data_IF_808857676423
#
_entry.id   IF_808857676423
#
_cell.length_a   1.000
_cell.length_b   1.000
_cell.length_c   1.000
_cell.angle_alpha   90.00
_cell.angle_beta   90.00
_cell.angle_gamma   90.00
#
_symmetry.space_group_name_H-M   'P 1'
#
loop_
_entity.id
_entity.type
_entity.pdbx_description
1 polymer ?
#
# COMPACT_ATOMS: atom_id res chain seq x y z
N UNK A 1 -19.68 -7.18 3.61
CA UNK A 1 -18.53 -7.25 3.56
C UNK A 1 -17.91 -5.93 4.23
N UNK A 2 -17.15 -5.91 5.10
CA UNK A 2 -16.35 -4.93 6.06
C UNK A 2 -15.09 -4.87 5.47
N UNK A 3 -14.40 -4.19 5.10
CA UNK A 3 -12.98 -3.75 4.98
C UNK A 3 -12.56 -2.43 5.56
N UNK A 4 -11.34 -3.28 6.71
CA UNK A 4 -10.99 -2.20 7.62
C UNK A 4 -9.64 -1.82 6.68
N UNK A 5 -9.67 -0.61 7.70
CA UNK A 5 -8.66 0.71 6.94
C UNK A 5 -7.81 0.57 8.21
N UNK A 6 -6.28 0.59 8.49
CA UNK A 6 -5.87 1.59 9.46
C UNK A 6 -5.38 2.98 8.34
N UNK A 7 -5.52 3.87 9.49
CA UNK A 7 -5.12 5.51 8.81
C UNK A 7 -4.45 5.59 10.12
N UNK A 8 -3.03 5.90 9.96
CA UNK A 8 -1.51 6.18 11.24
C UNK A 8 -1.40 7.59 11.20
N UNK A 9 -2.52 8.08 12.20
CA UNK A 9 -2.16 9.93 12.48
C UNK A 9 -1.42 9.68 13.27
N UNK A 10 -0.47 10.36 13.67
CA UNK A 10 1.26 10.63 14.35
C UNK A 10 1.01 10.42 15.74
N UNK A 11 -0.77 11.04 16.35
CA UNK A 11 -0.68 10.89 17.68
C UNK A 11 -2.54 10.26 17.76
N UNK A 12 -2.96 9.49 16.71
CA UNK A 12 -4.30 9.08 16.58
C UNK A 12 -4.42 7.88 15.67
N UNK A 13 -4.66 6.89 16.34
CA UNK A 13 -5.35 5.74 15.31
C UNK A 13 -6.33 5.45 15.36
N UNK A 14 -6.92 5.01 14.31
CA UNK A 14 -8.00 5.44 13.88
C UNK A 14 -8.51 3.79 13.17
N UNK A 15 -9.59 2.90 13.69
CA UNK A 15 -9.97 1.71 13.02
C UNK A 15 -11.23 2.22 12.08
N UNK A 16 -11.16 2.41 11.07
CA UNK A 16 -12.13 2.38 10.13
C UNK A 16 -13.10 1.02 9.40
N UNK A 17 -13.88 0.72 9.28
CA UNK A 17 -15.03 -0.16 8.14
C UNK A 17 -15.96 0.61 7.81
N UNK A 18 -16.20 -0.40 6.36
CA UNK A 18 -17.65 0.22 5.57
C UNK A 18 -18.25 -1.23 6.01
N UNK A 19 -19.53 -0.44 6.26
CA UNK A 19 -20.49 -1.25 6.71
C UNK A 19 -21.47 -1.33 5.44
N UNK A 20 -22.05 -2.56 4.69
CA UNK A 20 -23.06 -2.18 3.94
C UNK A 20 -24.08 -2.89 4.18
N UNK A 21 -25.32 -2.41 4.33
CA UNK A 21 -26.94 -2.77 4.43
C UNK A 21 -27.47 -2.96 3.86
N UNK A 22 -27.93 -4.62 3.49
CA UNK A 22 -28.84 -5.30 2.66
C UNK A 22 -30.14 -4.30 2.66
N UNK A 23 -30.87 -3.88 3.86
CA UNK A 23 -32.12 -3.58 4.23
C UNK A 23 -32.13 -2.02 5.49
N UNK A 24 -31.60 -0.93 5.38
CA UNK A 24 -31.07 -0.32 6.04
C UNK A 24 -32.36 0.11 6.73
N UNK A 25 -33.35 0.18 6.09
CA UNK A 25 -34.91 0.65 6.75
C UNK A 25 -35.51 -0.03 7.49
N UNK A 26 -35.14 -1.47 7.43
CA UNK A 26 -35.30 -1.96 8.86
C UNK A 26 -34.56 -1.74 10.19
N UNK A 27 -33.52 -1.38 10.21
CA UNK A 27 -32.70 -0.83 11.33
C UNK A 27 -33.00 0.31 12.14
N UNK A 28 -33.28 -0.18 13.15
CA UNK A 28 -33.36 1.03 14.44
C UNK A 28 -32.16 2.17 14.45
N UNK A 29 -31.36 1.45 14.94
CA UNK A 29 -29.74 1.50 15.53
C UNK A 29 -28.40 0.81 15.06
N UNK A 30 -27.37 1.07 15.03
CA UNK A 30 -26.77 0.27 15.17
C UNK A 30 -25.72 0.68 16.25
N UNK A 31 -25.86 -0.12 17.58
CA UNK A 31 -24.99 -0.77 18.54
C UNK A 31 -23.43 -1.18 18.30
N UNK A 32 -22.41 -0.20 19.55
CA UNK A 32 -21.29 -0.73 19.08
C UNK A 32 -20.58 -0.88 20.58
N UNK A 33 -20.09 -2.10 20.89
CA UNK A 33 -19.58 -2.51 21.92
C UNK A 33 -18.39 -2.95 21.89
N UNK A 34 -17.09 -2.79 22.83
CA UNK A 34 -15.65 -3.36 22.68
C UNK A 34 -16.32 -4.36 23.68
N UNK A 35 -15.06 -5.50 23.56
CA UNK A 35 -14.86 -6.49 23.96
C UNK A 35 -13.44 -6.00 25.18
N UNK A 36 -13.12 -6.74 25.97
CA UNK A 36 -12.01 -6.42 27.06
C UNK A 36 -12.05 -5.12 27.38
N UNK A 37 -11.14 -5.01 28.47
CA UNK A 37 -11.43 -3.53 29.15
C UNK A 37 -12.63 -3.15 29.47
N UNK A 38 -12.70 -1.34 29.87
CA UNK A 38 -13.64 -0.50 30.24
C UNK A 38 -14.96 -0.72 29.18
N UNK A 39 -16.12 -0.64 29.65
CA UNK A 39 -16.98 -0.85 28.92
C UNK A 39 -17.49 -0.21 28.46
N UNK A 40 -17.09 -0.13 26.94
CA UNK A 40 -17.42 1.26 25.52
C UNK A 40 -18.84 0.38 24.83
N UNK A 41 -19.59 1.25 25.09
CA UNK A 41 -20.65 1.16 24.02
C UNK A 41 -21.31 2.49 23.50
N UNK A 42 -21.52 2.43 22.21
CA UNK A 42 -22.29 3.23 21.50
C UNK A 42 -23.52 3.01 20.41
N UNK A 43 -24.30 4.02 20.58
CA UNK A 43 -25.35 3.74 20.06
C UNK A 43 -25.76 4.77 18.68
N UNK A 44 -25.34 4.52 17.41
CA UNK A 44 -25.69 5.10 16.44
C UNK A 44 -27.10 5.13 15.89
N UNK A 45 -27.49 6.27 15.62
CA UNK A 45 -28.90 6.35 15.09
C UNK A 45 -29.37 5.72 13.59
N UNK A 46 -30.14 5.67 13.41
CA UNK A 46 -30.72 5.56 12.08
C UNK A 46 -30.45 6.13 11.37
N UNK A 47 -30.93 7.26 11.57
CA UNK A 47 -30.48 8.56 10.87
C UNK A 47 -29.31 9.36 10.42
N UNK A 48 -28.20 8.79 11.07
CA UNK A 48 -27.06 8.83 11.09
C UNK A 48 -26.14 7.82 9.88
N UNK A 49 -27.43 6.64 9.88
CA UNK A 49 -26.64 5.72 8.74
C UNK A 49 -26.77 5.60 7.58
N UNK A 50 -25.77 5.44 6.55
CA UNK A 50 -26.53 5.46 5.12
C UNK A 50 -26.11 3.92 4.56
N UNK A 51 -26.09 3.68 3.61
CA UNK A 51 -26.51 2.06 2.85
C UNK A 51 -24.61 2.01 3.15
N UNK A 52 -24.12 2.17 2.63
CA UNK A 52 -22.19 2.37 3.10
C UNK A 52 -21.83 2.79 4.19
N UNK A 53 -22.14 2.93 4.91
CA UNK A 53 -22.01 3.75 6.51
C UNK A 53 -20.48 3.38 6.75
N UNK A 54 -19.56 4.17 6.93
CA UNK A 54 -18.09 4.29 7.54
C UNK A 54 -18.56 4.47 9.08
N UNK A 55 -18.18 3.31 9.58
CA UNK A 55 -17.57 3.43 11.13
C UNK A 55 -16.38 4.06 11.28
N UNK A 56 -15.62 4.19 11.65
CA UNK A 56 -14.36 4.69 12.81
C UNK A 56 -14.61 4.83 14.18
N UNK A 57 -13.71 4.07 14.73
CA UNK A 57 -13.40 4.23 15.56
C UNK A 57 -11.42 4.52 16.35
N UNK A 58 -12.11 5.61 17.30
CA UNK A 58 -10.80 6.39 17.61
C UNK A 58 -9.96 5.29 18.27
N UNK A 59 -8.70 4.76 18.34
CA UNK A 59 -8.20 3.89 19.81
C UNK A 59 -7.81 4.94 20.81
N UNK A 60 -8.01 4.47 22.06
CA UNK A 60 -7.88 5.38 23.09
C UNK A 60 -6.55 4.76 23.99
N UNK A 61 -5.59 5.20 24.17
CA UNK A 61 -4.47 4.99 25.22
C UNK A 61 -4.19 3.83 26.23
N UNK A 62 -5.19 3.97 26.66
CA UNK A 62 -6.06 2.94 27.52
C UNK A 62 -6.64 1.90 27.20
N UNK A 63 -6.77 1.85 25.61
CA UNK A 63 -7.41 0.59 25.14
C UNK A 63 -6.47 -0.68 25.50
N UNK A 64 -6.57 -1.97 25.66
CA UNK A 64 -5.41 -3.04 25.76
C UNK A 64 -5.33 -2.96 24.59
N UNK A 65 -3.83 -3.70 24.60
CA UNK A 65 -3.33 -3.94 22.92
C UNK A 65 -3.91 -5.04 21.99
N UNK A 66 -4.69 -5.70 22.52
CA UNK A 66 -5.25 -6.79 21.65
C UNK A 66 -7.15 -6.28 21.74
N UNK A 67 -7.94 -6.52 21.31
CA UNK A 67 -9.54 -5.97 21.76
C UNK A 67 -10.48 -6.21 20.22
N UNK A 68 -11.47 -6.41 20.71
CA UNK A 68 -12.52 -6.53 19.56
C UNK A 68 -13.66 -5.67 19.70
N UNK A 69 -14.19 -5.01 18.31
CA UNK A 69 -15.63 -4.23 18.30
C UNK A 69 -16.43 -4.80 17.54
N UNK A 70 -17.46 -5.02 18.17
CA UNK A 70 -18.33 -6.26 18.52
C UNK A 70 -19.61 -4.95 17.86
N UNK A 71 -20.12 -4.95 16.49
CA UNK A 71 -21.37 -3.92 15.90
C UNK A 71 -22.79 -4.90 15.70
N UNK A 72 -23.44 -4.43 16.26
CA UNK A 72 -25.19 -5.45 16.27
C UNK A 72 -25.80 -4.17 15.30
N UNK A 73 -26.73 -4.43 14.48
CA UNK A 73 -27.75 -3.84 13.71
C UNK A 73 -29.25 -4.43 14.73
N UNK A 74 -30.02 -3.58 15.39
CA UNK A 74 -31.02 -3.55 16.06
C UNK A 74 -31.96 -3.26 14.80
N UNK A 75 -33.30 -4.55 14.88
CA UNK A 75 -34.28 -3.66 13.93
C UNK A 75 -35.32 -2.94 14.38
N UNK A 76 -35.89 -2.63 13.90
CA UNK A 76 -37.39 -1.51 14.57
C UNK A 76 -38.37 -2.87 15.06
N UNK A 77 -38.93 -3.87 14.69
CA UNK A 77 -38.90 -4.96 15.50
C UNK A 77 -38.29 -5.18 16.74
N UNK A 78 -37.32 -4.81 17.21
CA UNK A 78 -36.33 -5.83 18.13
C UNK A 78 -35.28 -6.74 18.29
N UNK A 79 -36.03 -7.08 16.67
CA UNK A 79 -34.41 -8.10 16.76
C UNK A 79 -33.07 -7.42 16.66
N UNK A 80 -32.19 -8.64 16.47
CA UNK A 80 -30.62 -8.21 16.33
C UNK A 80 -30.27 -8.99 15.03
N UNK A 81 -29.49 -8.15 14.39
CA UNK A 81 -28.56 -9.00 13.91
C UNK A 81 -27.54 -10.08 14.53
N UNK A 82 -26.59 -10.64 13.85
CA UNK A 82 -25.45 -11.35 14.10
C UNK A 82 -24.47 -10.47 14.34
N UNK A 83 -23.64 -10.81 15.21
CA UNK A 83 -22.05 -9.65 15.75
C UNK A 83 -21.06 -9.80 14.64
N UNK A 84 -21.24 -8.58 14.13
CA UNK A 84 -20.17 -8.50 13.08
C UNK A 84 -18.82 -7.96 14.11
N UNK A 85 -17.63 -9.03 14.50
CA UNK A 85 -16.19 -8.99 15.18
C UNK A 85 -15.37 -8.21 14.53
N UNK A 86 -14.72 -7.08 15.07
CA UNK A 86 -13.76 -6.23 14.38
C UNK A 86 -12.40 -6.78 15.24
N UNK A 87 -11.55 -7.60 14.82
CA UNK A 87 -10.11 -7.94 15.43
C UNK A 87 -9.11 -6.58 15.43
N UNK A 88 -9.08 -5.70 16.57
CA UNK A 88 -8.15 -4.71 16.55
C UNK A 88 -6.82 -4.90 17.67
N UNK A 89 -5.89 -4.81 17.01
CA UNK A 89 -4.28 -4.84 17.48
C UNK A 89 -4.05 -3.10 17.69
N UNK A 90 -3.89 -2.92 18.86
CA UNK A 90 -3.43 -1.85 19.72
C UNK A 90 -1.63 -1.92 19.31
N UNK A 91 -0.89 -2.64 18.80
CA UNK A 91 0.39 -2.34 18.68
C UNK A 91 0.50 -1.57 17.54
N UNK A 92 1.72 -0.60 18.27
CA UNK A 92 1.81 0.35 17.54
C UNK A 92 3.62 -0.31 16.29
N UNK A 93 2.79 -0.28 15.49
CA UNK A 93 3.47 -1.14 14.37
C UNK A 93 3.07 -0.94 12.68
N UNK A 94 4.25 -1.31 12.06
CA UNK A 94 2.89 -1.61 10.67
C UNK A 94 3.24 -2.90 10.30
N UNK A 95 1.67 -3.30 10.18
CA UNK A 95 1.49 -4.55 9.79
C UNK A 95 1.50 -4.87 8.22
N UNK A 96 2.08 -5.67 7.68
CA UNK A 96 1.96 -6.23 6.00
C UNK A 96 1.01 -7.00 6.16
N UNK A 97 -0.40 -6.59 5.39
CA UNK A 97 -1.49 -7.99 5.34
C UNK A 97 -1.47 -8.48 4.43
N UNK A 98 -0.91 -7.83 3.14
CA UNK A 98 -0.64 -8.73 1.86
C UNK A 98 0.21 -7.75 0.80
N UNK A 99 1.39 -8.73 0.35
CA UNK A 99 2.21 -7.89 -0.38
C UNK A 99 1.91 -8.65 -2.14
N UNK A 100 1.21 -8.17 -3.18
CA UNK A 100 1.79 -8.29 -4.20
C UNK A 100 2.61 -7.88 -5.01
N UNK A 101 3.41 -8.16 -6.23
CA UNK A 101 3.85 -7.99 -6.78
C UNK A 101 3.07 -7.43 -8.50
N UNK A 102 3.01 -5.82 -8.75
CA UNK A 102 2.18 -5.41 -9.19
C UNK A 102 2.94 -5.02 -10.48
N UNK A 103 4.25 -4.80 -10.76
CA UNK A 103 5.04 -4.61 -11.79
C UNK A 103 6.25 -4.76 -11.57
N UNK A 104 7.27 -4.96 -12.97
CA UNK A 104 8.88 -4.97 -12.84
C UNK A 104 9.01 -3.57 -12.86
N UNK A 105 9.62 -2.50 -12.29
CA UNK A 105 9.79 -1.37 -12.56
C UNK A 105 11.51 -0.90 -13.21
N UNK A 106 12.08 -2.00 -13.28
CA UNK A 106 14.08 -2.20 -13.76
C UNK A 106 14.10 -3.15 -14.11
N UNK A 107 14.82 -3.58 -15.32
CA UNK A 107 15.01 -5.05 -15.46
C UNK A 107 14.46 -5.45 -16.94
N UNK A 108 14.39 -6.68 -17.50
CA UNK A 108 13.85 -7.12 -18.36
C UNK A 108 13.01 -8.03 -17.39
N UNK A 109 11.70 -8.31 -18.44
CA UNK A 109 10.60 -9.58 -17.70
C UNK A 109 11.56 -10.91 -17.58
N UNK A 110 10.86 -12.21 -16.67
CA UNK A 110 12.09 -13.29 -16.88
C UNK A 110 10.93 -14.14 -16.61
N UNK A 111 11.38 -14.97 -17.75
CA UNK A 111 10.42 -16.69 -17.77
C UNK A 111 9.11 -16.80 -16.84
N UNK A 112 7.97 -17.03 -16.96
CA UNK A 112 7.09 -17.24 -15.81
C UNK A 112 6.35 -15.99 -14.84
N UNK A 113 7.14 -14.49 -15.29
CA UNK A 113 6.39 -13.84 -15.00
C UNK A 113 4.83 -13.13 -15.34
N UNK A 114 3.62 -13.46 -14.70
CA UNK A 114 3.07 -12.71 -15.26
C UNK A 114 2.27 -11.44 -15.09
N UNK A 115 3.13 -10.63 -14.25
CA UNK A 115 2.96 -9.16 -14.14
C UNK A 115 3.77 -8.08 -15.06
N UNK A 116 3.09 -7.11 -15.57
CA UNK A 116 3.97 -6.29 -16.60
C UNK A 116 5.18 -5.59 -16.50
N UNK A 117 5.42 -4.94 -17.59
CA UNK A 117 6.97 -4.51 -17.14
C UNK A 117 6.61 -3.10 -18.12
N UNK A 118 6.36 -2.13 -17.44
CA UNK A 118 5.71 -1.02 -18.35
C UNK A 118 7.25 -0.22 -18.79
N UNK A 119 8.24 -0.49 -18.01
CA UNK A 119 9.40 0.47 -18.71
C UNK A 119 10.24 -0.22 -19.50
N UNK A 120 10.52 -1.32 -19.07
CA UNK A 120 11.28 -2.21 -20.07
C UNK A 120 12.99 -1.73 -20.18
N UNK A 121 13.49 -1.47 -19.13
CA UNK A 121 14.43 -0.46 -18.79
C UNK A 121 16.09 -0.74 -19.23
N UNK A 122 16.11 -2.33 -19.64
CA UNK A 122 17.20 -3.28 -20.17
C UNK A 122 17.40 -2.76 -21.66
N UNK A 123 16.52 -2.66 -22.34
CA UNK A 123 16.48 -2.64 -23.90
C UNK A 123 16.74 -0.81 -23.89
N UNK A 124 15.66 -0.07 -23.00
CA UNK A 124 15.73 1.17 -23.81
C UNK A 124 16.75 1.92 -22.70
N UNK A 125 17.60 1.61 -21.92
CA UNK A 125 18.32 2.62 -21.00
C UNK A 125 19.83 2.08 -20.70
N UNK A 126 19.83 0.42 -21.37
CA UNK A 126 20.72 -0.52 -20.61
C UNK A 126 21.12 -0.57 -19.06
N UNK A 127 19.62 -0.65 -18.19
CA UNK A 127 19.65 -0.90 -16.77
C UNK A 127 18.72 -2.35 -16.72
N UNK A 128 19.57 -3.34 -16.22
CA UNK A 128 19.30 -4.49 -16.33
C UNK A 128 18.90 -4.89 -14.71
N UNK A 129 19.10 -4.59 -13.85
CA UNK A 129 18.83 -4.12 -12.84
C UNK A 129 19.06 -3.18 -12.17
N UNK A 130 18.74 -2.32 -10.66
CA UNK A 130 18.96 -1.53 -9.96
C UNK A 130 18.66 -2.19 -8.28
N UNK A 131 19.91 -1.32 -7.39
CA UNK A 131 18.91 -1.34 -5.66
C UNK A 131 18.59 0.20 -5.52
N UNK A 132 17.82 -0.18 -4.27
CA UNK A 132 17.36 1.55 -3.52
C UNK A 132 16.06 1.90 -4.65
N UNK A 133 15.67 2.69 -4.96
CA UNK A 133 15.04 3.36 -5.41
C UNK A 133 14.07 4.85 -4.04
N UNK A 134 15.32 5.92 -4.58
CA UNK A 134 14.95 6.89 -3.38
C UNK A 134 13.65 7.71 -4.52
N UNK A 135 12.46 8.06 -4.36
CA UNK A 135 11.27 8.54 -5.17
C UNK A 135 11.34 10.57 -4.20
N UNK A 136 11.08 11.80 -5.28
CA UNK A 136 10.88 12.54 -4.91
C UNK A 136 9.74 13.25 -5.73
N UNK A 137 9.36 14.13 -5.23
CA UNK A 137 8.32 14.91 -6.33
C UNK A 137 9.13 16.47 -6.28
N UNK A 138 10.03 16.60 -8.16
CA UNK A 138 10.20 17.30 -7.77
C UNK A 138 9.86 18.52 -8.40
N UNK A 139 8.77 18.51 -9.08
CA UNK A 139 7.32 19.54 -9.45
C UNK A 139 6.44 18.86 -8.95
N UNK A 140 5.00 19.45 -8.89
CA UNK A 140 3.75 19.12 -9.03
C UNK A 140 3.45 17.90 -10.30
N UNK A 141 3.27 16.65 -10.14
CA UNK A 141 2.85 15.22 -10.62
C UNK A 141 4.17 14.80 -11.24
N UNK A 142 5.42 15.72 -11.03
CA UNK A 142 6.67 15.11 -11.81
C UNK A 142 7.67 14.97 -10.57
N UNK A 143 8.03 13.32 -10.64
CA UNK A 143 8.84 12.85 -9.79
C UNK A 143 10.16 12.18 -10.40
N UNK A 144 11.40 12.62 -9.45
CA UNK A 144 12.69 11.60 -9.43
C UNK A 144 12.76 10.48 -9.19
N UNK A 145 13.42 9.65 -9.55
CA UNK A 145 13.95 8.60 -8.84
C UNK A 145 15.43 8.12 -9.16
N UNK A 146 15.44 8.22 -8.06
CA UNK A 146 17.33 7.78 -7.65
C UNK A 146 17.40 6.88 -7.41
N UNK A 147 18.03 5.50 -8.21
CA UNK A 147 18.28 4.74 -7.69
C UNK A 147 20.58 4.38 -7.28
N UNK A 148 20.28 3.11 -6.32
CA UNK A 148 21.99 2.68 -6.37
C UNK A 148 22.52 2.36 -7.27
N UNK A 149 23.42 0.95 -6.88
CA UNK A 149 24.21 0.48 -7.91
C UNK A 149 23.12 -0.32 -8.87
N UNK A 150 23.51 0.04 -10.15
CA UNK A 150 22.49 -0.47 -11.48
C UNK A 150 23.82 -0.77 -12.31
N UNK A 151 22.89 -1.89 -13.05
CA UNK A 151 23.93 -3.25 -13.69
C UNK A 151 23.34 -2.98 -15.41
N UNK A 152 24.10 -3.03 -16.18
CA UNK A 152 23.57 -3.29 -17.73
C UNK A 152 22.65 -4.41 -17.90
N UNK A 153 22.03 -4.35 -18.90
CA UNK A 153 21.60 -5.45 -19.36
C UNK A 153 22.07 -6.93 -19.92
N UNK A 154 23.48 -6.62 -19.69
CA UNK A 154 24.11 -8.34 -20.34
C UNK A 154 24.83 -8.82 -18.80
N UNK A 155 23.78 -8.03 -17.81
CA UNK A 155 24.61 -8.40 -16.08
C UNK A 155 24.10 -10.03 -15.79
N UNK A 156 24.71 -10.77 -15.23
CA UNK A 156 24.36 -11.95 -14.92
C UNK A 156 24.66 -12.25 -13.84
N UNK A 157 23.52 -12.29 -12.62
CA UNK A 157 24.16 -12.77 -11.13
C UNK A 157 24.92 -14.14 -11.30
N UNK A 158 25.67 -14.74 -10.62
CA UNK A 158 26.41 -15.31 -10.09
C UNK A 158 26.21 -15.91 -8.41
N UNK A 159 25.44 -17.18 -8.46
CA UNK A 159 25.43 -17.41 -6.94
C UNK A 159 26.79 -17.85 -6.22
N UNK A 160 27.37 -18.42 -6.96
CA UNK A 160 29.01 -19.05 -6.47
C UNK A 160 29.78 -17.60 -6.07
N UNK A 161 29.39 -16.62 -6.81
CA UNK A 161 30.21 -15.41 -6.31
C UNK A 161 29.17 -14.09 -6.32
N UNK A 162 28.96 -13.56 -5.51
CA UNK A 162 27.73 -12.66 -5.55
C UNK A 162 28.77 -11.22 -5.72
N UNK A 163 28.11 -10.64 -6.56
CA UNK A 163 28.44 -9.07 -7.12
C UNK A 163 28.43 -8.75 -8.50
N UNK A 164 28.67 -7.68 -8.96
CA UNK A 164 28.54 -7.63 -10.22
C UNK A 164 29.46 -8.20 -10.93
N UNK A 165 29.04 -8.90 -11.78
CA UNK A 165 30.01 -9.98 -12.69
C UNK A 165 29.35 -9.20 -14.37
N UNK A 166 30.49 -8.72 -14.69
CA UNK A 166 30.43 -8.32 -16.24
C UNK A 166 29.19 -7.12 -16.65
N UNK A 167 29.43 -6.52 -17.75
CA UNK A 167 28.41 -5.11 -18.37
C UNK A 167 28.89 -4.24 -17.72
N UNK A 168 27.97 -2.86 -18.11
CA UNK A 168 28.18 -1.70 -17.65
C UNK A 168 27.64 -1.73 -15.98
N UNK A 169 28.38 -1.23 -15.22
CA UNK A 169 28.08 -0.80 -13.99
C UNK A 169 28.06 0.73 -13.30
N UNK A 170 27.03 0.93 -12.64
CA UNK A 170 26.81 2.30 -12.29
C UNK A 170 26.74 2.85 -10.86
N UNK A 171 27.16 3.40 -10.10
CA UNK A 171 26.53 3.59 -8.42
C UNK A 171 25.50 4.22 -8.30
N UNK A 172 25.05 4.57 -9.60
CA UNK A 172 23.71 5.15 -9.69
C UNK A 172 23.33 5.77 -10.96
N UNK A 173 21.66 5.98 -10.76
CA UNK A 173 21.23 6.82 -12.34
C UNK A 173 19.80 7.18 -11.57
N UNK A 174 19.55 8.09 -12.64
CA UNK A 174 18.36 9.22 -12.35
C UNK A 174 16.95 8.83 -13.36
N UNK A 175 15.53 8.22 -12.52
CA UNK A 175 14.63 7.88 -13.82
C UNK A 175 13.98 9.45 -13.31
N UNK A 176 13.34 9.66 -14.33
CA UNK A 176 11.74 10.68 -14.07
C UNK A 176 10.61 9.44 -14.15
N UNK A 177 9.67 10.44 -13.78
CA UNK A 177 7.92 9.73 -13.83
C UNK A 177 7.61 11.24 -13.98
N UNK A 178 6.01 11.07 -14.75
CA UNK A 178 4.67 11.87 -14.40
C UNK A 178 3.14 10.69 -13.99
N UNK A 179 3.92 9.84 -13.63
CA UNK A 179 3.36 8.38 -13.23
C UNK A 179 2.14 9.36 -12.08
N UNK A 180 0.54 9.18 -12.20
CA UNK A 180 -0.42 9.27 -11.11
C UNK A 180 -0.59 8.18 -11.24
N UNK A 181 -0.47 7.47 -11.49
CA UNK A 181 -1.69 5.99 -11.29
C UNK A 181 -0.72 4.35 -11.03
N UNK A 182 -0.44 3.88 -9.68
CA UNK A 182 0.59 3.06 -9.65
C UNK A 182 0.03 1.71 -9.00
N UNK A 183 -1.46 1.79 -9.48
CA UNK A 183 -2.16 0.10 -9.48
C UNK A 183 -1.66 -1.03 -10.57
N UNK A 184 -0.96 -0.22 -11.67
CA UNK A 184 -0.11 -1.14 -12.88
C UNK A 184 1.08 -1.30 -12.59
N UNK A 185 1.54 -0.31 -11.90
CA UNK A 185 3.57 -0.30 -11.78
C UNK A 185 3.74 1.09 -11.85
N UNK A 186 5.06 1.48 -11.58
CA UNK A 186 5.51 2.98 -11.38
C UNK A 186 5.95 3.11 -13.21
N UNK A 187 5.53 3.35 -13.80
CA UNK A 187 6.18 4.08 -15.56
C UNK A 187 7.28 5.18 -15.56
N UNK A 188 7.96 4.98 -16.37
CA UNK A 188 9.08 6.41 -16.68
C UNK A 188 9.21 6.93 -17.88
N UNK A 189 8.80 8.27 -17.51
CA UNK A 189 9.00 8.85 -18.91
C UNK A 189 10.21 9.48 -19.62
N UNK A 190 11.27 8.88 -18.72
CA UNK A 190 12.64 9.14 -19.09
C UNK A 190 13.14 8.77 -18.07
N UNK A 191 15.01 8.44 -18.60
CA UNK A 191 16.24 8.53 -17.39
C UNK A 191 17.25 9.73 -18.88
N UNK A 192 17.90 10.34 -17.46
CA UNK A 192 19.25 10.49 -17.24
C UNK A 192 20.52 9.81 -18.41
N UNK A 193 20.73 9.95 -19.38
CA UNK A 193 21.24 9.34 -20.32
C UNK A 193 22.40 10.31 -21.24
N UNK A 194 23.48 9.05 -21.48
CA UNK A 194 24.77 9.46 -22.13
C UNK A 194 24.03 9.59 -23.37
N UNK A 195 25.60 10.07 -24.43
CA UNK A 195 25.48 10.14 -25.83
C UNK A 195 24.98 8.96 -26.73
N UNK A 196 24.88 7.77 -26.57
CA UNK A 196 24.29 6.70 -26.41
C UNK A 196 22.83 6.23 -25.85
N UNK A 197 22.40 7.21 -25.19
CA UNK A 197 20.91 6.74 -25.21
C UNK A 197 21.05 5.88 -23.36
N UNK A 198 22.28 5.75 -23.08
CA UNK A 198 21.94 4.42 -21.71
C UNK A 198 21.85 5.83 -20.82
N UNK A 199 21.37 5.11 -19.61
CA UNK A 199 21.02 5.46 -18.52
C UNK A 199 22.59 5.84 -17.89
N UNK A 200 23.42 7.26 -17.39
CA UNK A 200 24.35 7.58 -16.78
C UNK A 200 24.45 7.71 -15.51
N UNK A 201 25.70 7.63 -15.14
CA UNK A 201 26.30 8.11 -13.58
C UNK A 201 25.86 9.19 -13.29
N UNK A 202 25.41 9.53 -12.44
CA UNK A 202 24.87 11.04 -11.79
C UNK A 202 25.77 11.62 -11.20
N UNK A 203 26.30 11.27 -10.03
CA UNK A 203 27.20 11.61 -8.64
C UNK A 203 28.58 10.27 -8.76
N UNK A 204 29.45 11.18 -8.94
CA UNK A 204 30.80 10.42 -9.19
C UNK A 204 31.59 10.64 -7.32
#
# INVERSE_FOLDING_TARGET
SAKTFLIPNKDTKVVSTILNFKNIDAIDYLMVRKSGGNSYSVKIDRNELTADYVFNYVVQKTDPQNFRLILVAVYKDGNKSNDLSLNVDNRWGFFIRSVSRTARVTGSSMDGENFPNPNNTATKWNVGGTDLGIIWEMQPGKYGIFFGDTFGYDFKPNLANPGPNGGSWRSNVLAFSEDNDLEDGLSFSNMATDDKGYAREIVY
#
